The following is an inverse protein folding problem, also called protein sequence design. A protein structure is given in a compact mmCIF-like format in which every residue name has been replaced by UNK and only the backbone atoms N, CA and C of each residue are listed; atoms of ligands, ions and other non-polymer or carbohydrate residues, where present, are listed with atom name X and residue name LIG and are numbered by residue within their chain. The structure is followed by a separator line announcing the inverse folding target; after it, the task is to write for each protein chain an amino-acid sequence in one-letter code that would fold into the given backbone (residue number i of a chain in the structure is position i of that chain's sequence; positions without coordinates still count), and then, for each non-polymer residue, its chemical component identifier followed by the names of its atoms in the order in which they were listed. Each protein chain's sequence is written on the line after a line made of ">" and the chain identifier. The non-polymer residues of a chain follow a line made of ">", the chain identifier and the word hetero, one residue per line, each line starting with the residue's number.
data_IF_735356354328
#
_entry.id   IF_735356354328
#
_cell.length_a   1.000
_cell.length_b   1.000
_cell.length_c   1.000
_cell.angle_alpha   90.00
_cell.angle_beta   90.00
_cell.angle_gamma   90.00
#
_symmetry.space_group_name_H-M   'P 1'
#
loop_
_entity.id
_entity.type
_entity.pdbx_description
1 polymer ?
#
# COMPACT_ATOMS: atom_id res chain seq x y z
N UNK A 1 30.60 -0.42 2.78
CA UNK A 1 30.59 -1.30 3.75
C UNK A 1 29.24 -0.33 4.79
N UNK A 2 27.57 -0.36 4.33
CA UNK A 2 27.04 -0.43 5.52
C UNK A 2 26.80 -1.30 6.21
N UNK A 3 27.34 -1.20 7.54
CA UNK A 3 27.27 -1.27 9.00
C UNK A 3 25.30 -1.03 9.67
N UNK A 4 25.00 -2.36 9.31
CA UNK A 4 24.09 -2.56 10.17
C UNK A 4 24.07 -2.60 11.95
N UNK A 5 23.55 -0.88 12.37
CA UNK A 5 23.72 -1.05 13.49
C UNK A 5 21.95 -1.36 13.88
N UNK A 6 21.98 -2.50 15.10
CA UNK A 6 21.28 -3.35 15.56
C UNK A 6 20.31 -2.66 16.24
N UNK A 7 19.05 -2.76 15.74
CA UNK A 7 17.83 -2.03 15.86
C UNK A 7 16.59 -2.29 15.32
N UNK A 8 16.01 -3.50 15.16
CA UNK A 8 15.01 -4.37 14.52
C UNK A 8 14.41 -3.33 13.54
N UNK A 9 14.97 -2.92 12.00
CA UNK A 9 14.04 -2.58 11.07
C UNK A 9 13.61 -3.31 10.72
N UNK A 10 12.11 -4.39 10.81
CA UNK A 10 11.39 -4.87 9.72
C UNK A 10 10.97 -4.65 8.61
N UNK A 11 10.44 -3.80 8.40
CA UNK A 11 9.66 -2.62 7.45
C UNK A 11 9.68 -1.52 6.93
N UNK A 12 10.39 -1.34 5.80
CA UNK A 12 10.34 -0.36 4.69
C UNK A 12 9.98 -0.49 3.46
N UNK A 13 9.09 0.70 2.55
CA UNK A 13 8.81 0.48 1.50
C UNK A 13 10.45 0.76 0.17
N UNK A 14 10.19 -0.29 -0.42
CA UNK A 14 11.43 0.18 -1.67
C UNK A 14 10.76 1.17 -2.56
N UNK A 15 11.64 1.98 -2.90
CA UNK A 15 11.23 3.49 -3.77
C UNK A 15 12.19 3.23 -4.68
N UNK A 16 11.46 3.26 -6.06
CA UNK A 16 12.70 3.27 -7.38
C UNK A 16 12.50 4.93 -7.55
N UNK A 17 13.41 5.57 -7.72
CA UNK A 17 13.73 6.44 -8.45
C UNK A 17 14.06 6.74 -9.99
N UNK A 18 13.00 6.60 -11.19
CA UNK A 18 13.42 6.82 -12.57
C UNK A 18 14.33 7.63 -13.13
N UNK A 19 14.77 9.09 -11.94
CA UNK A 19 15.32 10.10 -12.86
C UNK A 19 16.90 9.66 -12.18
N UNK A 20 17.04 9.08 -11.32
CA UNK A 20 18.43 8.58 -10.77
C UNK A 20 18.99 7.29 -10.68
N UNK A 21 17.86 6.57 -11.59
CA UNK A 21 18.00 4.92 -11.66
C UNK A 21 18.18 4.46 -10.63
N UNK A 22 18.09 4.56 -9.41
CA UNK A 22 18.42 4.34 -7.69
C UNK A 22 17.37 3.89 -7.16
N UNK A 23 17.53 2.80 -6.32
CA UNK A 23 16.69 2.86 -5.19
C UNK A 23 17.16 3.12 -3.55
N UNK A 24 15.80 3.83 -3.05
CA UNK A 24 16.35 3.65 -1.37
C UNK A 24 14.98 2.96 -0.74
N UNK A 25 15.05 3.00 0.27
CA UNK A 25 14.19 2.37 1.37
C UNK A 25 13.20 3.62 1.54
N UNK A 26 11.99 3.62 2.32
CA UNK A 26 11.51 4.63 3.04
C UNK A 26 10.73 4.16 4.30
N UNK A 27 11.75 4.17 5.23
CA UNK A 27 11.16 3.76 6.46
C UNK A 27 9.72 3.88 7.05
N UNK A 28 9.75 2.72 7.39
CA UNK A 28 7.47 2.67 8.08
C UNK A 28 7.42 3.60 9.78
N UNK A 29 6.90 3.55 10.02
CA UNK A 29 6.37 3.99 11.58
C UNK A 29 6.19 2.11 12.15
N UNK A 30 6.86 2.32 13.36
CA UNK A 30 6.05 0.60 14.26
C UNK A 30 4.88 0.76 14.38
N UNK A 31 4.47 -0.24 13.48
CA UNK A 31 3.07 -0.67 13.05
C UNK A 31 3.05 -2.43 13.82
N UNK A 32 4.06 -2.78 15.12
CA UNK A 32 4.14 -3.89 15.04
C UNK A 32 2.89 -4.03 16.78
N UNK A 33 1.75 -5.18 16.60
CA UNK A 33 0.90 -5.04 17.58
C UNK A 33 1.78 -6.26 18.50
N UNK A 34 1.77 -5.31 19.86
CA UNK A 34 2.41 -6.01 20.48
C UNK A 34 4.04 -6.82 20.74
N UNK A 35 4.55 -6.06 19.81
CA UNK A 35 5.68 -6.52 19.75
C UNK A 35 6.05 -7.67 18.85
N UNK A 36 5.34 -8.28 18.61
CA UNK A 36 4.98 -9.61 17.34
C UNK A 36 5.50 -9.00 16.27
N UNK A 37 6.13 -10.03 14.96
CA UNK A 37 6.34 -9.73 13.96
C UNK A 37 4.80 -9.64 13.31
N UNK A 38 5.17 -8.68 11.83
CA UNK A 38 3.93 -8.64 11.18
C UNK A 38 3.21 -9.73 10.81
N UNK A 39 2.35 -10.19 9.70
CA UNK A 39 2.14 -11.48 9.31
C UNK A 39 2.63 -11.01 7.82
N UNK A 40 2.40 -12.31 7.13
CA UNK A 40 2.74 -12.03 5.58
C UNK A 40 1.78 -11.48 5.03
N UNK A 41 1.73 -10.21 4.17
CA UNK A 41 0.21 -9.94 3.48
C UNK A 41 -0.69 -8.68 4.67
N UNK A 42 0.16 -8.62 5.79
CA UNK A 42 -0.92 -7.04 6.72
C UNK A 42 -0.18 -5.94 6.33
N UNK A 43 0.60 -5.70 4.63
CA UNK A 43 0.73 -4.35 4.27
C UNK A 43 0.97 -4.27 3.39
N UNK A 44 0.68 -3.13 2.33
CA UNK A 44 0.03 -2.80 1.19
C UNK A 44 0.90 -1.39 0.87
N UNK A 45 1.68 -0.69 0.01
CA UNK A 45 1.74 0.56 -0.35
C UNK A 45 0.31 0.81 -0.98
N UNK A 46 0.37 2.29 -1.12
CA UNK A 46 -0.63 2.99 -1.62
C UNK A 46 -0.37 3.87 -2.26
N UNK A 47 -0.96 4.28 -3.76
CA UNK A 47 -0.66 5.82 -4.08
C UNK A 47 -1.67 6.37 -4.14
N UNK A 48 -2.45 7.57 -3.16
CA UNK A 48 -3.08 7.58 -3.05
C UNK A 48 -3.40 8.96 -4.31
N UNK A 49 -4.86 9.38 -4.20
CA UNK A 49 -5.65 10.53 -5.40
C UNK A 49 -5.07 11.53 -5.20
N UNK A 50 -4.06 12.45 -3.79
CA UNK A 50 -3.33 13.26 -3.87
C UNK A 50 -1.64 13.32 -3.89
N UNK A 51 -1.60 12.05 -4.65
CA UNK A 51 -0.22 12.10 -4.93
C UNK A 51 1.10 11.73 -4.15
N UNK A 52 0.06 11.76 -2.84
CA UNK A 52 1.23 11.23 -1.27
C UNK A 52 1.23 9.78 -1.90
N UNK A 53 2.52 9.33 -0.86
CA UNK A 53 2.02 7.98 -0.60
C UNK A 53 1.78 7.37 0.38
N UNK A 54 0.59 6.50 0.48
CA UNK A 54 0.21 6.02 1.75
C UNK A 54 0.64 4.06 2.12
N UNK A 55 0.18 3.89 2.97
CA UNK A 55 -0.10 2.46 3.03
C UNK A 55 -1.35 2.32 3.87
N UNK A 56 -1.65 0.51 3.66
CA UNK A 56 -2.49 -0.05 4.55
C UNK A 56 -1.61 -1.21 5.10
N UNK A 57 -2.31 -1.33 6.13
CA UNK A 57 -2.04 -2.28 7.14
C UNK A 57 -3.09 -2.57 7.81
N UNK A 58 -3.24 -4.47 8.07
CA UNK A 58 -4.15 -4.84 8.47
C UNK A 58 -3.30 -5.76 10.29
N UNK A 59 -4.26 -5.26 11.45
CA UNK A 59 -3.90 -6.16 12.58
C UNK A 59 -5.22 -6.51 12.97
N UNK A 60 -5.07 -8.18 12.81
CA UNK A 60 -6.28 -8.61 13.13
C UNK A 60 -7.48 -8.43 12.79
N UNK A 61 -8.76 -7.44 12.85
CA UNK A 61 -9.65 -7.35 12.12
C UNK A 61 -9.77 -5.60 11.77
N UNK A 62 -8.92 -4.98 12.40
CA UNK A 62 -8.77 -3.28 12.27
C UNK A 62 -7.69 -3.50 11.12
N UNK A 63 -8.21 -2.32 10.02
CA UNK A 63 -7.20 -1.97 8.96
C UNK A 63 -7.15 -0.51 9.29
N UNK A 64 -5.77 -0.29 9.86
CA UNK A 64 -4.93 1.29 9.95
C UNK A 64 -4.90 1.76 8.36
N UNK A 65 -4.95 2.92 8.16
CA UNK A 65 -4.20 3.71 6.99
C UNK A 65 -3.30 5.11 7.68
N UNK A 66 -2.52 5.15 6.74
CA UNK A 66 -1.33 5.52 6.69
C UNK A 66 -1.01 6.69 5.72
N UNK A 67 -1.14 7.60 5.68
CA UNK A 67 -0.45 9.06 4.56
C UNK A 67 1.26 9.40 5.00
N UNK A 68 2.08 8.91 3.85
CA UNK A 68 3.40 10.27 4.11
C UNK A 68 2.95 11.56 4.05
N UNK A 69 3.21 12.33 4.98
CA UNK A 69 3.69 14.33 4.68
C UNK A 69 5.49 13.78 4.43
N UNK A 70 5.66 14.62 3.01
CA UNK A 70 7.13 14.59 2.50
C UNK A 70 7.44 15.66 3.38
N UNK A 71 8.39 16.05 4.17
CA UNK A 71 9.00 17.22 4.61
C UNK A 71 9.81 17.55 3.38
N UNK A 72 9.45 18.68 2.57
CA UNK A 72 10.91 18.58 2.12
C UNK A 72 11.86 19.76 2.82
N UNK A 73 13.16 19.57 3.67
CA UNK A 73 13.76 20.18 3.83
C UNK A 73 14.82 18.83 4.45
N UNK A 74 14.34 18.14 5.63
CA UNK A 74 15.33 16.85 5.88
C UNK A 74 14.82 15.78 5.53
N UNK A 75 16.42 15.58 4.93
CA UNK A 75 16.68 14.15 4.76
C UNK A 75 15.80 12.84 3.90
N UNK A 76 14.50 13.41 3.06
CA UNK A 76 14.25 12.41 2.83
C UNK A 76 13.17 11.78 3.60
N UNK A 77 12.77 12.06 5.21
CA UNK A 77 12.14 10.87 6.03
C UNK A 77 10.96 11.57 6.04
N UNK A 78 10.68 10.18 5.09
CA UNK A 78 8.48 10.42 5.24
C UNK A 78 7.46 10.41 7.15
N UNK A 79 7.03 11.50 6.97
CA UNK A 79 6.62 11.16 8.59
C UNK A 79 5.39 11.18 8.36
N UNK A 80 4.65 9.87 8.60
CA UNK A 80 3.91 9.35 8.89
C UNK A 80 2.43 9.54 9.78
N UNK A 81 1.25 9.56 9.25
CA UNK A 81 0.22 9.97 9.79
C UNK A 81 -0.75 9.16 9.89
N UNK A 82 -1.64 7.74 10.97
CA UNK A 82 -2.34 7.54 11.15
C UNK A 82 -3.73 8.30 10.61
N UNK A 83 -4.50 8.56 9.65
CA UNK A 83 -5.51 9.50 9.38
C UNK A 83 -6.95 8.77 9.37
N UNK A 84 -6.96 7.31 9.35
CA UNK A 84 -7.91 6.17 9.36
C UNK A 84 -8.04 5.23 10.06
N UNK A 85 -9.05 5.13 10.63
CA UNK A 85 -8.89 3.80 11.55
C UNK A 85 -10.55 2.93 10.73
N UNK A 86 -10.23 1.47 10.51
CA UNK A 86 -11.40 1.03 10.39
C UNK A 86 -11.90 -0.73 10.63
N UNK A 87 -13.12 -0.56 11.55
CA UNK A 87 -13.05 -2.41 11.83
C UNK A 87 -13.90 -3.03 10.66
N UNK A 88 -13.03 -3.83 10.39
CA UNK A 88 -13.67 -4.62 9.10
C UNK A 88 -14.31 -5.50 9.64
N UNK A 89 -14.63 -5.84 10.43
CA UNK A 89 -15.75 -6.75 11.57
C UNK A 89 -16.71 -6.34 11.07
N UNK A 90 -17.09 -5.21 11.62
CA UNK A 90 -18.23 -4.73 10.75
C UNK A 90 -18.82 -4.04 9.78
N UNK A 91 -17.92 -4.05 9.08
CA UNK A 91 -17.95 -4.26 7.23
C UNK A 91 -17.91 -4.71 6.51
N UNK A 92 -17.34 -5.85 6.68
CA UNK A 92 -17.45 -7.00 5.80
C UNK A 92 -18.46 -8.22 6.47
N UNK A 93 -18.98 -9.28 6.12
CA UNK A 93 -19.71 -10.39 6.27
C UNK A 93 -18.90 -11.29 7.63
N UNK A 94 -17.91 -10.87 8.05
CA UNK A 94 -17.47 -11.70 8.75
C UNK A 94 -17.87 -12.12 10.53
N UNK A 95 -18.50 -13.45 10.40
CA UNK A 95 -18.45 -13.83 12.12
C UNK A 95 -17.71 -14.51 13.16
N UNK A 96 -16.94 -14.78 12.16
CA UNK A 96 -15.45 -15.68 13.33
C UNK A 96 -14.43 -14.09 13.43
N UNK A 97 -14.48 -13.85 14.71
CA UNK A 97 -13.22 -12.55 15.07
C UNK A 97 -12.04 -12.98 15.00
N UNK A 98 -11.70 -14.34 14.78
CA UNK A 98 -9.76 -14.90 14.88
C UNK A 98 -10.26 -14.77 13.38
N UNK A 99 -10.90 -14.84 12.22
CA UNK A 99 -10.45 -14.69 10.34
C UNK A 99 -9.30 -13.80 10.52
N UNK A 100 -8.54 -14.78 9.64
CA UNK A 100 -7.25 -14.23 9.13
C UNK A 100 -8.19 -13.53 7.89
N UNK A 101 -7.33 -12.31 8.23
CA UNK A 101 -7.06 -11.24 6.62
C UNK A 101 -5.76 -11.17 6.15
N UNK A 102 -5.98 -11.27 4.78
CA UNK A 102 -4.59 -10.53 4.39
C UNK A 102 -4.91 -9.36 3.60
N UNK A 103 -4.23 -8.53 3.04
CA UNK A 103 -4.27 -7.80 2.05
C UNK A 103 -3.36 -8.10 0.68
N UNK A 104 -4.20 -7.74 -0.49
CA UNK A 104 -3.43 -8.19 -1.27
C UNK A 104 -3.09 -7.89 -2.82
N UNK A 105 -3.91 -6.78 -2.47
CA UNK A 105 -3.43 -5.09 -3.64
C UNK A 105 -4.34 -3.68 -3.18
N UNK A 106 -3.86 -3.00 -3.82
CA UNK A 106 -4.54 -1.84 -4.37
C UNK A 106 -4.75 -1.11 -5.39
N UNK A 107 -5.49 -0.33 -5.87
CA UNK A 107 -5.62 0.59 -7.15
C UNK A 107 -4.51 1.70 -7.39
N UNK A 108 -4.27 1.94 -8.11
CA UNK A 108 -3.10 3.48 -8.72
C UNK A 108 -3.92 4.78 -8.21
N UNK A 109 -3.22 5.48 -7.38
CA UNK A 109 -4.63 6.74 -7.73
C UNK A 109 -5.87 6.58 -6.87
N UNK A 110 -6.06 5.16 -6.25
CA UNK A 110 -7.55 5.62 -5.77
C UNK A 110 -7.86 5.08 -4.58
N UNK A 111 -8.77 5.26 -3.91
CA UNK A 111 -9.00 4.61 -2.43
C UNK A 111 -9.33 3.10 -2.51
N UNK A 112 -9.04 2.22 -3.70
CA UNK A 112 -9.67 1.15 -3.54
C UNK A 112 -8.41 -0.08 -3.27
N UNK A 113 -8.66 -0.97 -1.93
CA UNK A 113 -7.60 -1.87 -1.68
C UNK A 113 -8.82 -3.85 -1.40
N UNK A 114 -7.78 -4.58 -1.92
CA UNK A 114 -8.19 -5.76 -2.19
C UNK A 114 -8.05 -6.67 -1.11
N UNK A 115 -9.26 -7.39 -0.14
CA UNK A 115 -8.66 -7.57 1.13
C UNK A 115 -9.33 -9.24 0.56
N UNK A 116 -8.34 -10.65 1.15
CA UNK A 116 -8.54 -11.66 0.81
C UNK A 116 -8.96 -12.43 2.21
N UNK A 117 -10.13 -13.12 2.52
CA UNK A 117 -10.45 -14.29 3.65
C UNK A 117 -10.94 -15.37 3.48
N UNK A 118 -11.49 -15.86 4.73
CA UNK A 118 -11.93 -17.89 4.70
C UNK A 118 -13.21 -17.49 3.77
N UNK A 119 -13.86 -16.37 3.67
CA UNK A 119 -15.14 -16.21 2.78
C UNK A 119 -15.29 -15.78 1.36
N UNK A 120 -13.80 -15.08 0.83
CA UNK A 120 -13.83 -14.83 -0.48
C UNK A 120 -12.70 -13.52 -0.11
N UNK A 121 -12.85 -12.97 -1.64
CA UNK A 121 -12.04 -12.02 -2.41
C UNK A 121 -13.11 -10.71 -2.13
N UNK A 122 -12.62 -9.72 -1.65
CA UNK A 122 -13.49 -8.28 -1.04
C UNK A 122 -12.37 -7.40 -1.74
N UNK A 123 -13.40 -6.31 -2.53
CA UNK A 123 -13.08 -4.89 -2.78
C UNK A 123 -13.52 -4.04 -1.89
N UNK A 124 -12.57 -2.83 -1.80
CA UNK A 124 -12.86 -2.07 -0.80
C UNK A 124 -13.20 -0.69 -1.18
N UNK A 125 -13.74 0.11 -0.78
CA UNK A 125 -13.75 1.66 -1.04
C UNK A 125 -13.82 2.32 -0.04
N UNK A 126 -12.69 2.26 0.37
CA UNK A 126 -11.79 3.08 2.03
C UNK A 126 -12.78 4.33 2.04
N UNK A 127 -12.80 5.60 1.54
CA UNK A 127 -13.28 6.68 1.28
C UNK A 127 -15.21 6.16 2.01
N UNK A 128 -15.48 5.68 0.85
CA UNK A 128 -17.31 5.23 0.85
C UNK A 128 -17.40 4.31 2.06
N UNK A 129 -16.58 3.12 2.31
CA UNK A 129 -16.94 2.07 3.28
C UNK A 129 -17.66 1.35 2.76
N UNK A 130 -17.73 0.99 1.29
CA UNK A 130 -18.15 0.79 0.27
C UNK A 130 -17.61 -0.60 0.04
N UNK A 131 -18.20 -2.21 -0.10
CA UNK A 131 -17.78 -2.96 -0.41
C UNK A 131 -18.03 -4.06 -1.39
N UNK A 132 -17.60 -5.02 -2.06
CA UNK A 132 -18.16 -5.98 -3.27
C UNK A 132 -17.00 -6.94 -3.44
N UNK A 133 -17.86 -8.33 -3.06
CA UNK A 133 -17.18 -9.47 -3.61
C UNK A 133 -16.76 -9.85 -4.85
N UNK A 134 -15.93 -10.07 -4.86
CA UNK A 134 -15.08 -10.43 -6.04
C UNK A 134 -14.96 -11.82 -6.83
N UNK A 135 -14.50 -12.42 -6.20
CA UNK A 135 -14.77 -13.94 -5.93
C UNK A 135 -14.82 -14.35 -4.84
N UNK A 136 -15.02 -16.77 -4.93
CA UNK A 136 -14.79 -17.35 -3.47
C UNK A 136 -13.51 -17.71 -3.60
N UNK A 137 -13.33 -17.73 -2.20
CA UNK A 137 -12.02 -17.95 -1.15
C UNK A 137 -11.11 -18.96 -1.84
N UNK A 138 -9.96 -17.94 -2.45
CA UNK A 138 -8.93 -18.95 -3.35
C UNK A 138 -7.34 -18.27 -2.42
N UNK A 139 -6.54 -18.71 -2.91
CA UNK A 139 -5.40 -18.51 -2.22
C UNK A 139 -4.60 -17.35 -3.20
N UNK A 140 -4.54 -16.18 -3.44
CA UNK A 140 -4.08 -14.95 -4.05
C UNK A 140 -2.77 -14.54 -3.09
N UNK A 141 -1.74 -14.68 -3.54
CA UNK A 141 -0.97 -13.75 -3.15
C UNK A 141 -0.90 -12.34 -3.25
N UNK A 142 -1.43 -12.42 -4.64
CA UNK A 142 -0.84 -10.41 -5.14
C UNK A 142 -2.65 -10.52 -6.16
N UNK A 143 -3.04 -9.34 -6.26
CA UNK A 143 -3.88 -8.61 -7.25
C UNK A 143 -3.14 -7.61 -7.61
N UNK A 144 -3.35 -7.31 -8.82
CA UNK A 144 -2.53 -6.22 -9.31
C UNK A 144 -3.69 -5.81 -10.51
N UNK A 145 -4.24 -5.06 -10.33
CA UNK A 145 -5.32 -4.07 -10.95
C UNK A 145 -4.36 -3.36 -12.03
N UNK A 146 -4.67 -3.94 -13.55
CA UNK A 146 -4.25 -2.80 -14.90
C UNK A 146 -5.31 -2.21 -15.02
N UNK A 147 -4.51 -0.74 -14.82
CA UNK A 147 -5.19 0.09 -15.60
C UNK A 147 -5.10 1.04 -17.00
N UNK A 148 -3.61 1.31 -17.29
CA UNK A 148 -3.14 1.85 -18.42
C UNK A 148 -2.09 1.66 -18.66
N UNK A 149 -1.14 1.30 -19.33
CA UNK A 149 0.41 1.43 -20.18
C UNK A 149 1.08 3.06 -19.77
N UNK A 150 1.88 2.85 -19.08
CA UNK A 150 2.91 4.18 -19.32
C UNK A 150 3.29 4.42 -20.47
N UNK A 151 2.42 5.28 -21.19
CA UNK A 151 2.86 5.97 -22.98
C UNK A 151 4.01 6.76 -22.65
N UNK A 152 4.99 7.03 -22.67
CA UNK A 152 5.59 8.45 -22.68
C UNK A 152 5.54 8.70 -23.74
N UNK A 153 5.12 10.12 -24.20
CA UNK A 153 5.24 11.02 -25.24
C UNK A 153 6.35 10.78 -26.03
N UNK A 154 6.42 10.34 -27.34
CA UNK A 154 8.47 10.63 -27.80
C UNK A 154 8.39 12.38 -27.92
N UNK A 155 9.69 12.34 -27.22
CA UNK A 155 10.21 13.94 -27.61
C UNK A 155 10.25 13.86 -29.10
N UNK A 156 8.97 14.75 -29.90
CA UNK A 156 9.29 15.36 -30.84
C UNK A 156 10.54 15.89 -30.75
N UNK A 157 11.94 15.63 -31.68
CA UNK A 157 13.04 16.09 -31.96
C UNK A 157 12.56 17.20 -32.85
N UNK A 158 12.74 19.00 -32.33
CA UNK A 158 12.61 19.85 -32.87
C UNK A 158 13.45 19.70 -34.11
N UNK A 159 14.53 18.57 -34.37
CA UNK A 159 15.14 18.83 -35.76
C UNK A 159 14.08 17.91 -36.67
N UNK A 160 13.60 17.06 -36.56
CA UNK A 160 12.54 16.64 -38.03
C UNK A 160 11.64 17.31 -39.01
N UNK A 161 11.62 18.75 -38.44
CA UNK A 161 10.94 19.76 -39.58
C UNK A 161 11.90 20.22 -40.53
N UNK A 162 12.99 19.49 -41.02
CA UNK A 162 13.40 20.00 -42.15
C UNK A 162 13.58 19.03 -43.49
N UNK A 163 12.96 19.10 -43.89
CA UNK A 163 12.60 18.54 -45.48
C UNK A 163 11.33 19.18 -46.50
#
# INVERSE_FOLDING_TARGET
>A
MLSIVDGVRDMAILKYDMASDGLSLIDLPDVRSNGLPLKDHSFIPMAMGDGNLGFAQVDGLTLNLWSSSIQTGVEGLASWTQHRVVDLKNLLPIRNPKQSLRLIGSVEGSDIIFVTTDLGIYQISLMSLGWKKLWKSEKFSALIPYMSFYNPQERINPYDEAH
#
